data_IF_217880609111
#
_entry.id   IF_217880609111
#
_cell.length_a   1.000
_cell.length_b   1.000
_cell.length_c   1.000
_cell.angle_alpha   90.00
_cell.angle_beta   90.00
_cell.angle_gamma   90.00
#
_symmetry.space_group_name_H-M   'P 1'
#
loop_
_entity.id
_entity.type
_entity.pdbx_description
1 polymer ?
#
# COMPACT_ATOMS: atom_id res chain seq x y z
N UNK A 1 44.16 7.93 -16.92
CA UNK A 1 43.46 8.17 -15.65
C UNK A 1 44.08 6.76 -14.91
N UNK A 2 44.16 7.05 -13.59
CA UNK A 2 44.66 5.72 -12.69
C UNK A 2 43.80 4.92 -11.91
N UNK A 3 43.93 3.14 -11.13
CA UNK A 3 43.27 2.78 -11.30
C UNK A 3 41.87 3.43 -10.15
N UNK A 4 42.95 3.91 -9.26
CA UNK A 4 42.20 5.18 -7.72
C UNK A 4 40.80 5.77 -8.76
N UNK A 5 41.24 6.56 -9.30
CA UNK A 5 40.55 7.32 -10.09
C UNK A 5 39.08 6.86 -10.89
N UNK A 6 39.37 5.66 -11.68
CA UNK A 6 38.65 5.46 -12.51
C UNK A 6 37.71 4.47 -11.39
N UNK A 7 38.16 4.03 -10.36
CA UNK A 7 37.02 3.26 -9.25
C UNK A 7 36.34 4.33 -8.84
N UNK A 8 36.32 5.16 -8.33
CA UNK A 8 35.55 6.33 -7.44
C UNK A 8 34.47 6.58 -8.93
N UNK A 9 34.92 7.23 -10.23
CA UNK A 9 34.09 7.12 -11.55
C UNK A 9 33.19 5.65 -11.44
N UNK A 10 33.20 4.67 -11.63
CA UNK A 10 32.40 3.65 -11.62
C UNK A 10 31.20 3.46 -11.22
N UNK A 11 31.08 4.17 -10.15
CA UNK A 11 29.32 4.46 -9.75
C UNK A 11 28.65 5.75 -10.05
N UNK A 12 29.28 6.43 -10.84
CA UNK A 12 28.08 7.59 -11.75
C UNK A 12 28.12 7.44 -12.96
N UNK A 13 29.17 6.83 -13.91
CA UNK A 13 29.12 6.42 -14.61
C UNK A 13 28.06 5.69 -15.79
N UNK A 14 27.89 6.33 -16.73
CA UNK A 14 26.61 5.75 -17.67
C UNK A 14 26.96 4.56 -18.31
N UNK A 15 26.27 3.28 -18.33
CA UNK A 15 26.05 2.11 -18.65
C UNK A 15 26.74 1.55 -19.62
N UNK A 16 27.20 2.98 -20.79
CA UNK A 16 27.92 2.31 -21.78
C UNK A 16 29.71 2.76 -21.74
N UNK A 17 29.54 3.59 -20.87
CA UNK A 17 30.82 3.90 -20.27
C UNK A 17 31.19 2.55 -19.58
N UNK A 18 30.12 1.70 -18.86
CA UNK A 18 31.16 1.13 -18.29
C UNK A 18 31.16 -0.40 -19.05
N UNK A 19 30.27 -0.18 -19.73
CA UNK A 19 30.60 -1.56 -21.28
C UNK A 19 32.14 -1.36 -22.17
N UNK A 20 32.62 0.12 -22.02
CA UNK A 20 33.97 0.43 -22.36
C UNK A 20 33.30 0.72 -23.53
N UNK A 21 32.51 1.77 -24.04
CA UNK A 21 31.64 2.41 -25.16
C UNK A 21 32.05 3.64 -25.32
N UNK A 22 32.42 4.34 -26.29
CA UNK A 22 32.63 5.51 -26.53
C UNK A 22 34.29 5.80 -26.74
N UNK A 23 34.40 7.02 -26.43
CA UNK A 23 36.14 7.22 -26.35
C UNK A 23 36.22 8.19 -24.71
N UNK A 24 35.58 8.17 -23.98
CA UNK A 24 36.00 8.86 -22.89
C UNK A 24 37.02 8.42 -21.97
N UNK A 25 37.63 8.90 -21.21
CA UNK A 25 38.83 8.26 -20.57
C UNK A 25 38.58 7.29 -19.97
N UNK A 26 37.65 7.21 -19.06
CA UNK A 26 36.86 5.93 -18.52
C UNK A 26 36.58 4.61 -19.40
N UNK A 27 36.03 4.78 -20.34
CA UNK A 27 35.98 3.76 -21.35
C UNK A 27 36.59 3.15 -21.77
N UNK A 28 38.19 4.08 -22.11
CA UNK A 28 39.15 3.67 -22.56
C UNK A 28 40.15 2.76 -21.78
N UNK A 29 40.04 3.35 -20.02
CA UNK A 29 40.75 2.46 -19.28
C UNK A 29 40.01 1.58 -18.56
N UNK A 30 38.20 1.29 -19.16
CA UNK A 30 37.84 -0.22 -18.46
C UNK A 30 38.12 -1.29 -19.93
N UNK A 31 38.64 -0.90 -21.14
CA UNK A 31 39.40 -1.80 -22.00
C UNK A 31 40.48 -1.84 -22.04
N UNK A 32 41.23 -1.34 -21.65
CA UNK A 32 42.68 -1.64 -21.04
C UNK A 32 43.05 -2.43 -19.82
N UNK A 33 42.35 -1.57 -18.82
CA UNK A 33 42.65 -2.62 -17.45
C UNK A 33 41.41 -3.80 -17.17
N UNK A 34 41.97 -5.19 -16.57
CA UNK A 34 41.61 -5.92 -16.53
C UNK A 34 40.52 -5.61 -15.35
N UNK A 35 41.41 -5.47 -14.15
CA UNK A 35 40.74 -4.99 -12.70
C UNK A 35 39.29 -3.91 -13.00
N UNK A 36 39.80 -3.15 -13.26
CA UNK A 36 38.61 -2.20 -13.89
C UNK A 36 37.10 -2.45 -14.64
N UNK A 37 37.70 -3.54 -15.79
CA UNK A 37 36.49 -4.27 -16.34
C UNK A 37 35.99 -5.19 -15.62
N UNK A 38 36.30 -6.20 -14.98
CA UNK A 38 35.80 -6.72 -13.86
C UNK A 38 35.01 -6.43 -13.13
N UNK A 39 35.36 -5.32 -12.43
CA UNK A 39 34.58 -4.32 -11.55
C UNK A 39 33.18 -3.65 -12.35
N UNK A 40 33.61 -3.22 -13.54
CA UNK A 40 32.46 -2.58 -14.56
C UNK A 40 31.73 -3.60 -14.88
N UNK A 41 32.15 -5.25 -14.97
CA UNK A 41 31.33 -6.20 -15.54
C UNK A 41 30.16 -6.68 -14.23
N UNK A 42 30.68 -6.49 -12.47
CA UNK A 42 29.77 -6.63 -11.82
C UNK A 42 28.95 -5.79 -11.70
N UNK A 43 29.05 -4.64 -11.71
CA UNK A 43 27.91 -3.71 -11.58
C UNK A 43 26.74 -3.26 -12.58
N UNK A 44 27.53 -4.11 -13.64
CA UNK A 44 26.10 -4.26 -14.98
C UNK A 44 25.46 -5.85 -14.59
N UNK A 45 25.99 -6.69 -14.20
CA UNK A 45 24.90 -7.83 -13.83
C UNK A 45 24.22 -7.36 -12.60
N UNK A 46 24.66 -7.01 -11.57
CA UNK A 46 23.96 -6.54 -10.42
C UNK A 46 22.33 -5.60 -11.25
N UNK A 47 22.85 -4.70 -11.47
CA UNK A 47 21.83 -3.71 -12.39
C UNK A 47 20.87 -4.69 -12.97
N UNK A 48 21.46 -5.52 -13.88
CA UNK A 48 20.38 -5.95 -14.64
C UNK A 48 19.67 -6.96 -13.73
N UNK A 49 20.43 -7.95 -12.01
CA UNK A 49 19.52 -8.50 -11.31
C UNK A 49 18.82 -7.24 -10.81
N UNK A 50 19.03 -6.66 -10.54
CA UNK A 50 18.14 -5.23 -9.97
C UNK A 50 16.68 -5.16 -10.92
N UNK A 51 17.02 -4.77 -12.47
CA UNK A 51 15.67 -4.72 -13.36
C UNK A 51 14.96 -5.90 -13.58
N UNK A 52 15.92 -6.82 -13.28
CA UNK A 52 14.90 -8.50 -13.28
C UNK A 52 13.66 -8.42 -11.90
N UNK A 53 14.68 -8.09 -10.67
CA UNK A 53 13.84 -8.40 -9.32
C UNK A 53 12.54 -7.04 -9.32
N UNK A 54 13.02 -5.90 -10.04
CA UNK A 54 11.61 -4.91 -10.47
C UNK A 54 10.51 -5.24 -11.18
N UNK A 55 11.13 -6.20 -12.33
CA UNK A 55 9.93 -6.21 -13.43
C UNK A 55 9.30 -7.19 -13.05
N UNK A 56 9.30 -8.64 -11.98
CA UNK A 56 8.82 -9.60 -11.38
C UNK A 56 7.82 -9.06 -10.48
N UNK A 57 8.26 -7.92 -10.15
CA UNK A 57 7.40 -6.88 -8.79
C UNK A 57 6.57 -5.83 -9.45
N UNK A 58 6.66 -5.75 -10.48
CA UNK A 58 5.28 -5.29 -11.01
C UNK A 58 4.08 -5.76 -11.09
N UNK A 59 3.32 -5.02 -10.28
CA UNK A 59 1.68 -5.12 -10.26
C UNK A 59 1.21 -5.73 -11.88
N UNK A 60 0.53 -7.14 -11.53
CA UNK A 60 -0.12 -7.46 -12.87
C UNK A 60 -1.23 -6.90 -13.01
N UNK A 61 -1.55 -5.77 -12.19
CA UNK A 61 -2.86 -5.13 -12.48
C UNK A 61 -2.37 -3.53 -12.78
N UNK A 62 -3.17 -2.79 -13.73
CA UNK A 62 -2.65 -1.76 -13.60
C UNK A 62 -3.15 -0.46 -12.26
N UNK A 63 -2.91 0.21 -11.62
CA UNK A 63 -3.57 1.08 -10.61
C UNK A 63 -4.69 1.60 -10.87
N UNK A 64 -4.77 1.73 -12.00
CA UNK A 64 -6.35 2.43 -12.54
C UNK A 64 -7.33 1.14 -12.78
N UNK A 65 -7.02 0.15 -12.61
CA UNK A 65 -8.35 -1.44 -12.57
C UNK A 65 -8.24 -1.56 -11.35
N UNK A 66 -7.22 -1.50 -10.63
CA UNK A 66 -7.38 -1.81 -9.02
C UNK A 66 -8.19 -0.84 -8.07
N UNK A 67 -8.24 0.33 -8.91
CA UNK A 67 -9.18 1.22 -8.24
C UNK A 67 -10.35 1.59 -8.97
N UNK A 68 -10.39 0.78 -10.23
CA UNK A 68 -11.75 0.98 -10.60
C UNK A 68 -12.26 -0.25 -10.04
N UNK A 69 -11.94 -1.32 -9.94
CA UNK A 69 -12.17 -2.59 -9.16
C UNK A 69 -12.66 -2.33 -7.41
N UNK A 70 -12.14 -1.34 -6.87
CA UNK A 70 -12.49 -1.38 -5.71
C UNK A 70 -13.39 -0.37 -5.52
N UNK A 71 -13.80 0.81 -6.29
CA UNK A 71 -14.60 1.46 -6.51
C UNK A 71 -16.38 0.52 -6.93
N UNK A 72 -16.08 -0.24 -7.25
CA UNK A 72 -17.35 -0.62 -8.02
C UNK A 72 -17.41 -1.79 -6.63
N UNK A 73 -16.45 -2.44 -6.06
CA UNK A 73 -16.84 -3.51 -5.05
C UNK A 73 -17.10 -2.56 -3.51
N UNK A 74 -17.16 -1.33 -3.29
CA UNK A 74 -17.59 -0.38 -2.28
C UNK A 74 -18.80 0.07 -2.84
N UNK A 75 -19.48 0.31 -3.84
CA UNK A 75 -20.64 0.43 -4.70
C UNK A 75 -21.38 -0.60 -4.77
N UNK A 76 -21.33 -1.57 -5.16
CA UNK A 76 -22.20 -3.15 -4.52
C UNK A 76 -22.22 -3.37 -3.48
N UNK A 77 -21.62 -2.69 -2.24
CA UNK A 77 -21.14 -2.94 -0.89
C UNK A 77 -22.71 -2.02 -0.35
N UNK A 78 -22.42 -0.67 -0.90
CA UNK A 78 -23.06 0.00 -0.23
C UNK A 78 -24.44 -0.31 -0.46
N UNK A 79 -24.97 -0.15 -1.90
CA UNK A 79 -26.75 -0.27 -2.99
C UNK A 79 -26.64 -1.77 -1.68
N UNK A 80 -26.11 -3.01 -1.85
CA UNK A 80 -26.80 -3.97 -0.99
C UNK A 80 -26.92 -4.01 0.83
N UNK A 81 -26.54 -3.43 1.36
CA UNK A 81 -26.70 -2.15 2.62
C UNK A 81 -27.60 -1.56 2.62
N UNK A 82 -28.23 -1.23 1.71
CA UNK A 82 -29.29 0.17 1.57
C UNK A 82 -30.71 -0.78 0.47
N UNK A 83 -30.27 -1.44 0.58
CA UNK A 83 -31.37 -2.90 -0.29
C UNK A 83 -31.73 -3.59 1.07
N UNK A 84 -31.04 -4.04 1.79
CA UNK A 84 -31.49 -4.77 3.02
C UNK A 84 -32.16 -4.44 4.32
N UNK A 85 -31.51 -2.86 4.29
CA UNK A 85 -32.14 -2.38 5.34
C UNK A 85 -33.38 -1.95 5.65
N UNK A 86 -34.29 -1.92 3.93
CA UNK A 86 -35.68 -1.32 3.89
C UNK A 86 -36.98 -2.50 4.55
N UNK A 87 -36.36 -4.03 4.66
CA UNK A 87 -37.68 -4.46 5.34
C UNK A 87 -37.74 -4.58 6.84
N UNK A 88 -36.66 -3.90 7.91
CA UNK A 88 -36.21 -3.71 8.69
C UNK A 88 -37.15 -2.97 9.55
N UNK A 89 -37.14 -1.33 8.93
CA UNK A 89 -38.12 0.01 8.89
C UNK A 89 -39.46 -0.47 8.92
N UNK A 90 -40.03 -1.23 8.22
CA UNK A 90 -41.71 -1.29 8.00
C UNK A 90 -42.36 -2.09 9.03
N UNK A 91 -41.68 -2.79 10.20
CA UNK A 91 -41.71 -3.75 11.14
C UNK A 91 -41.94 -2.77 12.27
N UNK A 92 -41.30 -1.78 12.39
CA UNK A 92 -41.06 -1.18 13.94
C UNK A 92 -42.34 -0.07 13.88
N UNK A 93 -43.23 0.26 12.72
CA UNK A 93 -44.24 1.41 12.61
C UNK A 93 -45.55 0.62 13.42
N UNK A 94 -46.26 -0.91 13.13
CA UNK A 94 -47.23 -1.52 13.53
C UNK A 94 -47.00 -1.97 14.92
N UNK A 95 -45.90 -1.76 15.73
CA UNK A 95 -45.91 -2.89 16.90
C UNK A 95 -45.93 -1.22 17.67
N UNK A 96 -45.44 -0.06 17.12
CA UNK A 96 -45.40 1.40 18.30
C UNK A 96 -46.91 1.82 17.90
N UNK A 97 -47.72 1.38 17.46
CA UNK A 97 -49.03 1.92 17.18
C UNK A 97 -49.75 1.17 17.89
N UNK A 98 -49.99 -0.59 17.78
CA UNK A 98 -50.66 -1.25 18.78
C UNK A 98 -50.25 -1.28 20.26
N UNK A 99 -49.21 -0.38 20.81
CA UNK A 99 -48.64 -0.43 22.08
C UNK A 99 -49.08 1.15 22.77
N UNK A 100 -49.46 1.78 22.10
CA UNK A 100 -50.07 2.90 22.30
C UNK A 100 -51.37 3.04 22.35
N UNK A 101 -52.18 2.21 21.96
CA UNK A 101 -53.43 2.17 21.91
C UNK A 101 -54.43 1.03 23.18
N UNK A 102 -53.29 0.21 23.96
CA UNK A 102 -53.04 -0.64 25.15
C UNK A 102 -52.83 -0.34 25.90
N UNK A 103 -53.21 0.83 27.24
CA UNK A 103 -52.78 1.17 28.62
C UNK A 103 -51.58 0.50 28.80
N UNK A 104 -50.52 1.30 29.22
CA UNK A 104 -48.90 0.67 29.09
C UNK A 104 -48.85 -0.09 30.11
N UNK A 105 -48.06 -1.31 30.06
CA UNK A 105 -47.51 -2.47 31.21
C UNK A 105 -46.36 -1.34 31.63
N UNK A 106 -45.78 -2.04 33.09
CA UNK A 106 -44.36 -1.26 33.87
C UNK A 106 -43.24 -1.18 32.81
N UNK A 107 -42.28 0.11 33.36
CA UNK A 107 -40.90 -0.09 32.54
C UNK A 107 -40.53 -1.17 33.28
N UNK A 108 -39.42 -1.93 31.86
CA UNK A 108 -39.15 -3.49 31.39
C UNK A 108 -37.13 -2.58 32.27
N UNK A 109 -36.64 -3.52 33.08
CA UNK A 109 -35.31 -3.56 33.79
C UNK A 109 -34.69 -3.29 32.61
N UNK A 110 -33.78 -1.89 32.94
CA UNK A 110 -32.85 -1.51 31.71
C UNK A 110 -31.75 -2.54 31.49
N UNK A 111 -31.54 -2.75 30.31
CA UNK A 111 -30.74 -4.27 29.95
C UNK A 111 -29.57 -4.02 30.30
N UNK A 112 -28.54 -4.95 31.48
CA UNK A 112 -27.75 -4.62 31.88
C UNK A 112 -26.54 -4.60 29.99
N UNK A 113 -25.88 -3.38 30.50
CA UNK A 113 -24.89 -3.30 29.02
C UNK A 113 -24.12 -4.60 28.99
N UNK A 114 -24.07 -5.12 27.89
CA UNK A 114 -22.74 -5.76 27.61
C UNK A 114 -21.76 -4.88 27.74
N UNK A 115 -20.56 -5.28 28.73
CA UNK A 115 -19.26 -4.46 28.78
C UNK A 115 -18.63 -5.40 27.67
N UNK A 116 -18.89 -3.89 26.43
CA UNK A 116 -17.97 -3.52 25.49
C UNK A 116 -16.55 -4.48 25.99
N UNK A 117 -16.34 -5.30 25.14
CA UNK A 117 -14.69 -5.50 25.65
C UNK A 117 -13.91 -4.89 25.36
N UNK A 118 -13.06 -3.74 25.84
CA UNK A 118 -12.59 -2.67 25.33
C UNK A 118 -11.74 -2.71 24.20
N UNK A 119 -12.65 -2.41 23.23
CA UNK A 119 -11.55 -2.33 22.20
C UNK A 119 -10.88 -1.33 22.39
N UNK A 120 -9.45 -1.76 22.01
CA UNK A 120 -8.02 -1.14 22.46
C UNK A 120 -8.36 0.04 21.57
N UNK A 121 -7.91 1.28 21.79
CA UNK A 121 -7.84 2.86 21.42
C UNK A 121 -7.45 2.50 20.04
N UNK A 122 -7.81 2.64 18.60
CA UNK A 122 -7.47 2.77 17.38
C UNK A 122 -5.74 3.19 17.32
N UNK A 123 -4.99 2.66 16.98
CA UNK A 123 -3.76 3.48 16.43
C UNK A 123 -3.68 4.95 16.29
N UNK A 124 -3.51 5.76 17.15
CA UNK A 124 -3.27 7.24 16.34
C UNK A 124 -1.84 7.40 15.27
N UNK A 125 -1.56 7.42 14.53
CA UNK A 125 -0.79 7.86 13.69
C UNK A 125 -0.87 9.14 13.51
N UNK A 126 0.21 9.94 13.65
CA UNK A 126 0.75 11.20 13.63
C UNK A 126 1.45 11.43 12.10
N UNK A 127 1.43 12.14 11.18
CA UNK A 127 1.76 12.17 9.87
C UNK A 127 2.34 13.52 9.64
N UNK A 128 3.89 13.72 9.35
CA UNK A 128 4.73 14.29 8.77
C UNK A 128 3.82 15.53 8.13
N UNK A 129 4.04 17.15 7.95
CA UNK A 129 3.46 17.99 6.98
C UNK A 129 4.10 17.45 5.52
N UNK A 130 2.82 17.59 4.56
CA UNK A 130 2.84 17.27 3.14
C UNK A 130 2.89 15.55 2.75
N UNK A 131 2.40 14.52 4.20
CA UNK A 131 2.02 13.29 3.69
C UNK A 131 0.61 12.93 3.93
N UNK A 132 0.21 12.16 3.15
CA UNK A 132 -1.25 11.66 3.50
C UNK A 132 -0.77 10.09 3.85
N UNK A 133 -1.86 9.48 5.09
CA UNK A 133 -1.78 8.48 5.55
C UNK A 133 -2.95 7.30 5.46
N UNK A 134 -3.02 6.40 5.06
CA UNK A 134 -3.92 5.33 5.28
C UNK A 134 -4.02 4.08 6.18
N UNK A 135 -4.64 4.21 6.87
CA UNK A 135 -4.62 2.94 7.90
C UNK A 135 -5.83 1.96 7.42
N UNK A 136 -5.24 0.53 7.23
CA UNK A 136 -5.97 -0.67 7.36
C UNK A 136 -5.89 -1.35 8.59
N UNK A 137 -7.39 -1.28 8.98
CA UNK A 137 -7.69 -2.29 9.98
C UNK A 137 -7.81 -3.26 9.71
N UNK A 138 -7.00 -4.31 9.93
CA UNK A 138 -7.45 -5.74 9.57
C UNK A 138 -7.43 -6.63 11.05
N UNK A 139 -8.06 -7.87 10.66
CA UNK A 139 -7.89 -8.76 11.80
C UNK A 139 -6.68 -9.18 12.71
N UNK A 140 -5.70 -9.23 12.21
CA UNK A 140 -4.38 -9.09 12.26
C UNK A 140 -4.36 -8.17 13.60
N UNK A 141 -3.35 -8.21 14.61
CA UNK A 141 -3.06 -7.03 15.40
C UNK A 141 -1.84 -6.88 15.29
N UNK A 142 -1.17 -7.10 14.25
CA UNK A 142 -0.13 -6.04 13.05
C UNK A 142 -0.36 -5.46 12.48
N UNK A 143 -0.22 -3.76 12.65
CA UNK A 143 -0.82 -2.35 12.40
C UNK A 143 0.66 -2.54 11.19
N UNK A 144 -0.17 -2.64 9.83
CA UNK A 144 0.59 -1.87 8.92
C UNK A 144 0.74 -0.49 8.29
N UNK A 145 1.47 0.07 8.41
CA UNK A 145 1.36 1.91 8.30
C UNK A 145 2.31 1.82 6.78
N UNK A 146 1.61 2.68 5.87
CA UNK A 146 2.18 2.75 4.55
C UNK A 146 1.77 4.11 4.09
N UNK A 147 3.39 4.66 3.95
CA UNK A 147 3.51 6.26 3.52
C UNK A 147 3.31 6.96 2.02
N UNK A 148 2.54 7.54 1.79
CA UNK A 148 2.31 7.71 0.14
C UNK A 148 3.09 9.11 0.08
N UNK A 149 3.99 9.44 -0.70
CA UNK A 149 4.86 10.51 -1.27
C UNK A 149 3.88 10.93 -2.51
#
# INVERSE_FOLDING_TARGET
>A
MTCVEARERLLEADLSQLRGEGDCELSRHVRTCARCRQVAQLILEQERALGRALAEQRPRVAVDDALRTAEGAARRRRRRLLVGAVPALAAASVVAMLLVQNGGPPMPPQPTRPVAEAALPPPSVQAPAGQNVAIFQTDNPNIVVVWLF
#
